data_IF_344399057928
#
_entry.id   IF_344399057928
#
_cell.length_a   1.000
_cell.length_b   1.000
_cell.length_c   1.000
_cell.angle_alpha   90.00
_cell.angle_beta   90.00
_cell.angle_gamma   90.00
#
_symmetry.space_group_name_H-M   'P 1'
#
loop_
_entity.id
_entity.type
_entity.pdbx_description
1 polymer ?
#
# COMPACT_ATOMS: atom_id res chain seq x y z
N UNK A 1 -22.72 18.97 36.50
CA UNK A 1 -21.41 19.93 36.30
C UNK A 1 -20.46 18.71 37.25
N UNK A 2 -19.71 17.64 36.74
CA UNK A 2 -19.27 16.34 37.42
C UNK A 2 -17.90 16.76 37.34
N UNK A 3 -17.63 16.85 38.96
CA UNK A 3 -16.26 17.35 39.29
C UNK A 3 -15.12 15.84 39.67
N UNK A 4 -14.23 15.54 38.13
CA UNK A 4 -13.38 14.62 38.48
C UNK A 4 -12.70 14.52 39.27
N UNK A 5 -13.10 13.41 40.33
CA UNK A 5 -12.49 13.03 41.29
C UNK A 5 -11.29 12.57 41.11
N UNK A 6 -9.86 13.08 41.23
CA UNK A 6 -8.20 12.49 40.97
C UNK A 6 -8.43 11.44 41.80
N UNK A 7 -7.95 10.37 41.47
CA UNK A 7 -7.80 8.90 42.21
C UNK A 7 -6.79 9.43 43.24
N UNK A 8 -7.50 9.57 44.71
CA UNK A 8 -6.64 8.99 45.87
C UNK A 8 -5.62 8.07 45.57
N UNK A 9 -4.03 9.11 45.44
CA UNK A 9 -3.15 7.96 45.31
C UNK A 9 -2.81 6.92 46.83
N UNK A 10 -3.16 5.97 46.16
CA UNK A 10 -2.82 4.19 47.17
C UNK A 10 -1.62 4.45 48.11
N UNK A 11 -1.74 4.41 49.01
CA UNK A 11 -0.94 4.14 50.24
C UNK A 11 -0.26 2.45 50.85
N UNK A 12 -0.53 1.54 50.36
CA UNK A 12 0.02 -0.14 50.32
C UNK A 12 1.37 0.28 50.51
N UNK A 13 1.98 -0.60 51.26
CA UNK A 13 3.81 -0.95 50.94
C UNK A 13 3.86 -1.29 49.50
N UNK A 14 3.37 -1.92 48.94
CA UNK A 14 3.97 -1.92 47.45
C UNK A 14 4.04 -0.64 46.94
N UNK A 15 2.90 0.10 46.22
CA UNK A 15 3.00 1.46 45.92
C UNK A 15 3.69 2.50 46.83
N UNK A 16 4.00 2.72 47.69
CA UNK A 16 4.88 3.26 48.88
C UNK A 16 6.17 3.33 48.08
N UNK A 17 6.30 1.95 48.28
CA UNK A 17 7.72 1.64 47.50
C UNK A 17 8.40 1.76 46.21
N UNK A 18 7.77 1.73 45.43
CA UNK A 18 7.39 1.95 44.25
C UNK A 18 7.78 3.37 43.70
N UNK A 19 6.96 4.61 44.94
CA UNK A 19 6.96 5.92 44.78
C UNK A 19 8.42 6.63 44.90
N UNK A 20 8.88 5.54 46.35
CA UNK A 20 10.44 5.92 46.99
C UNK A 20 11.56 5.36 45.89
N UNK A 21 11.35 4.52 45.59
CA UNK A 21 12.33 4.10 44.41
C UNK A 21 12.50 5.26 43.15
N UNK A 22 11.13 5.36 42.45
CA UNK A 22 11.21 6.65 41.76
C UNK A 22 11.48 7.86 41.88
N UNK A 23 11.39 8.45 43.24
CA UNK A 23 11.92 9.35 43.57
C UNK A 23 13.45 9.52 43.93
N UNK A 24 14.37 8.23 44.82
CA UNK A 24 15.35 8.51 44.37
C UNK A 24 16.17 8.33 43.23
N UNK A 25 15.29 7.52 42.37
CA UNK A 25 16.36 7.34 40.62
C UNK A 25 15.79 8.90 40.20
N UNK A 26 15.02 9.92 40.26
CA UNK A 26 14.91 10.79 40.26
C UNK A 26 16.32 12.11 40.72
N UNK A 27 16.08 11.81 41.98
CA UNK A 27 16.90 12.51 42.80
C UNK A 27 18.73 12.48 42.39
N UNK A 28 19.08 10.98 41.97
CA UNK A 28 20.87 10.44 41.40
C UNK A 28 20.49 10.97 40.16
N UNK A 29 19.80 10.99 38.95
CA UNK A 29 19.46 12.03 37.41
C UNK A 29 20.21 12.96 37.75
N UNK A 30 19.33 13.71 38.89
CA UNK A 30 19.40 15.14 39.14
C UNK A 30 21.21 15.31 39.30
N UNK A 31 21.57 14.68 40.60
CA UNK A 31 22.78 14.94 40.48
C UNK A 31 24.25 14.59 39.30
N UNK A 32 23.50 13.63 38.80
CA UNK A 32 24.47 13.30 37.12
C UNK A 32 24.44 14.02 36.02
N UNK A 33 23.18 14.98 36.30
CA UNK A 33 23.02 15.79 35.54
C UNK A 33 22.64 15.53 34.33
N UNK A 34 21.75 14.17 34.45
CA UNK A 34 20.85 13.44 33.52
C UNK A 34 19.56 14.49 33.36
N UNK A 35 19.45 15.02 31.84
CA UNK A 35 17.84 15.73 32.03
C UNK A 35 16.69 14.14 31.94
N UNK A 36 15.90 14.44 33.17
CA UNK A 36 14.40 13.45 33.01
C UNK A 36 13.46 13.87 31.67
N UNK A 37 13.59 15.46 31.28
CA UNK A 37 12.83 15.96 29.84
C UNK A 37 13.44 15.14 28.45
N UNK A 38 13.35 15.07 27.91
CA UNK A 38 13.87 15.18 26.74
C UNK A 38 12.94 15.95 25.11
N UNK A 39 13.68 16.03 24.23
CA UNK A 39 13.36 16.48 22.96
C UNK A 39 12.87 15.50 22.12
N UNK A 40 11.30 15.47 22.02
CA UNK A 40 10.50 14.31 21.60
C UNK A 40 10.88 14.03 19.79
N UNK A 41 11.91 14.92 19.31
CA UNK A 41 12.07 14.94 18.25
C UNK A 41 12.94 13.20 17.43
N UNK A 42 13.40 12.35 17.96
CA UNK A 42 13.87 11.22 17.92
C UNK A 42 12.63 10.25 17.85
N UNK A 43 11.74 10.44 19.27
CA UNK A 43 10.96 9.87 19.32
C UNK A 43 9.87 9.74 18.36
N UNK A 44 9.52 10.64 17.83
CA UNK A 44 9.13 11.26 16.69
C UNK A 44 8.96 10.63 15.51
N UNK A 45 10.54 10.62 14.86
CA UNK A 45 10.80 9.76 13.90
C UNK A 45 10.76 8.31 13.51
N UNK A 46 10.92 7.86 15.07
CA UNK A 46 10.85 6.48 15.70
C UNK A 46 9.19 5.86 15.05
N UNK A 47 8.43 6.78 15.66
CA UNK A 47 7.18 6.74 15.62
C UNK A 47 6.50 6.98 14.37
N UNK A 48 7.32 7.50 13.31
CA UNK A 48 7.01 7.64 11.44
C UNK A 48 6.98 6.21 10.78
N UNK A 49 8.18 5.51 11.33
CA UNK A 49 9.10 4.66 11.14
C UNK A 49 7.63 3.30 11.69
N UNK A 50 7.29 3.09 12.59
CA UNK A 50 6.53 2.04 13.42
C UNK A 50 5.61 2.41 12.37
N UNK A 51 4.91 3.80 12.25
CA UNK A 51 3.45 4.00 11.50
C UNK A 51 3.64 3.11 9.89
N UNK A 52 4.55 2.90 9.48
CA UNK A 52 4.42 2.16 8.55
C UNK A 52 3.99 0.88 8.61
N UNK A 53 3.66 0.17 9.56
CA UNK A 53 3.91 -1.24 9.44
C UNK A 53 2.29 -1.59 10.80
N UNK A 54 2.57 -0.84 12.08
CA UNK A 54 2.08 -1.23 12.91
C UNK A 54 1.31 -0.03 14.23
N UNK A 55 -0.22 -0.70 14.35
CA UNK A 55 -0.97 0.06 15.30
C UNK A 55 -1.07 0.90 15.56
N UNK A 56 -2.09 2.34 15.60
CA UNK A 56 -1.36 2.70 16.86
C UNK A 56 -1.66 2.70 18.06
N UNK A 57 -3.02 1.65 18.16
CA UNK A 57 -3.12 0.55 19.02
C UNK A 57 -2.26 -0.59 19.59
N UNK A 58 -1.58 -1.62 18.69
CA UNK A 58 -0.65 -2.13 18.74
C UNK A 58 0.48 -1.38 19.43
N UNK A 59 0.93 -0.32 18.56
CA UNK A 59 2.13 0.43 19.01
C UNK A 59 1.62 1.10 20.86
N UNK A 60 0.79 1.73 21.10
CA UNK A 60 0.32 1.70 22.58
C UNK A 60 0.64 0.59 23.18
N UNK A 61 -0.23 -1.04 23.28
CA UNK A 61 0.04 -1.55 23.46
C UNK A 61 1.28 -2.34 23.81
N UNK A 62 2.49 -2.78 22.61
CA UNK A 62 3.70 -2.94 22.92
C UNK A 62 4.92 -1.71 23.87
N UNK A 63 4.77 -0.77 23.27
CA UNK A 63 5.40 0.19 24.07
C UNK A 63 4.46 0.67 25.56
N UNK A 64 3.43 0.12 25.71
CA UNK A 64 2.69 0.07 27.45
C UNK A 64 2.35 1.54 27.62
N UNK A 65 1.80 2.46 26.80
CA UNK A 65 1.58 4.15 26.68
C UNK A 65 0.68 4.36 26.11
N UNK A 66 -0.13 5.17 26.34
CA UNK A 66 -1.65 5.40 25.65
C UNK A 66 -1.73 5.60 24.57
N UNK A 67 -1.99 5.36 23.11
CA UNK A 67 -2.54 5.59 21.96
C UNK A 67 -2.48 6.86 21.51
N UNK A 68 -3.47 8.03 22.46
CA UNK A 68 -3.58 9.52 22.54
C UNK A 68 -2.30 10.09 23.13
N UNK A 69 -1.15 9.61 23.40
CA UNK A 69 -0.45 10.28 23.92
C UNK A 69 0.48 10.12 22.94
N UNK A 70 0.84 9.28 22.75
CA UNK A 70 1.66 8.82 21.17
C UNK A 70 1.15 9.55 20.35
N UNK A 71 -0.33 9.72 19.91
CA UNK A 71 -0.48 10.59 18.52
C UNK A 71 -0.25 12.20 19.10
N UNK A 72 -0.06 12.57 20.11
CA UNK A 72 0.16 13.64 20.45
C UNK A 72 1.76 14.03 19.83
N UNK A 73 2.61 13.51 20.49
CA UNK A 73 4.27 12.75 20.23
C UNK A 73 4.80 12.78 18.55
N UNK A 74 3.70 12.27 18.10
CA UNK A 74 3.77 12.17 16.62
C UNK A 74 3.34 13.20 16.26
N UNK A 75 2.27 13.66 15.98
CA UNK A 75 1.66 15.31 15.48
C UNK A 75 2.65 16.90 16.33
N UNK A 76 3.68 16.24 16.91
CA UNK A 76 4.36 17.55 17.41
C UNK A 76 3.83 18.23 18.06
N UNK A 77 2.84 18.17 18.86
CA UNK A 77 1.92 18.73 20.42
C UNK A 77 2.56 19.01 21.11
N UNK A 78 3.70 18.75 21.62
CA UNK A 78 4.47 18.34 22.80
C UNK A 78 6.07 18.48 22.38
N UNK A 79 6.38 19.39 22.96
CA UNK A 79 7.62 19.92 23.46
C UNK A 79 8.44 19.21 23.75
N UNK A 80 8.40 18.80 25.01
CA UNK A 80 9.37 17.69 26.19
C UNK A 80 8.46 16.23 26.30
N UNK A 81 9.20 15.02 26.31
CA UNK A 81 8.56 14.01 26.78
C UNK A 81 9.54 13.34 27.93
N UNK A 82 8.66 12.47 28.60
CA UNK A 82 9.58 11.79 29.96
C UNK A 82 10.83 11.39 29.13
N UNK A 83 11.77 11.07 29.77
CA UNK A 83 12.79 9.87 29.20
C UNK A 83 12.05 8.36 29.83
N UNK A 84 11.77 8.24 30.41
CA UNK A 84 10.97 6.68 30.30
C UNK A 84 9.92 6.45 28.99
N UNK A 85 9.27 7.65 29.10
CA UNK A 85 8.47 7.65 27.64
C UNK A 85 9.28 7.27 26.58
N UNK A 86 10.17 8.15 26.01
CA UNK A 86 10.71 8.45 24.93
C UNK A 86 12.07 7.03 24.90
N UNK A 87 12.36 6.17 26.29
CA UNK A 87 12.60 4.56 26.60
C UNK A 87 12.13 3.40 25.93
N UNK A 88 10.76 3.55 26.51
CA UNK A 88 9.21 2.73 25.73
C UNK A 88 9.18 3.13 24.64
N UNK A 89 9.12 4.01 23.76
CA UNK A 89 9.07 4.57 22.47
C UNK A 89 10.37 3.60 21.64
N UNK A 90 11.48 4.30 21.98
CA UNK A 90 12.44 3.08 21.39
C UNK A 90 13.11 1.90 21.12
N UNK A 91 12.09 1.66 22.19
CA UNK A 91 12.36 -0.34 22.86
C UNK A 91 11.41 -1.07 21.67
N UNK A 92 10.51 -0.51 21.12
CA UNK A 92 9.24 -0.90 20.18
C UNK A 92 9.85 -1.19 18.69
N UNK A 93 10.31 -2.72 18.36
CA UNK A 93 10.58 -2.86 16.98
C UNK A 93 9.71 -2.98 16.20
N UNK A 94 9.95 -2.49 14.69
CA UNK A 94 8.42 -2.45 13.66
C UNK A 94 8.25 -3.88 13.50
N UNK A 95 7.15 -4.02 13.48
CA UNK A 95 6.74 -5.61 13.24
C UNK A 95 6.83 -5.95 11.95
N UNK A 96 7.35 -7.31 11.51
CA UNK A 96 7.64 -7.70 10.12
C UNK A 96 6.35 -8.11 9.29
N UNK A 97 5.47 -7.91 10.33
CA UNK A 97 3.95 -7.87 9.32
C UNK A 97 2.94 -6.94 9.65
N UNK A 98 2.51 -6.14 8.64
CA UNK A 98 1.69 -5.15 8.76
C UNK A 98 0.60 -5.29 9.93
N UNK A 99 0.46 -4.75 10.64
CA UNK A 99 -1.00 -4.93 11.39
C UNK A 99 -2.34 -5.00 11.18
N UNK A 100 -3.46 -5.28 11.58
CA UNK A 100 -4.39 -5.79 10.59
C UNK A 100 -5.44 -4.49 10.75
N UNK A 101 -5.19 -3.70 11.95
CA UNK A 101 -6.28 -2.67 12.32
C UNK A 101 -6.02 -1.48 11.75
N UNK A 102 -5.17 -1.83 10.45
CA UNK A 102 -4.76 -0.18 9.64
C UNK A 102 -5.40 0.05 8.47
N UNK A 103 -5.86 1.32 7.91
CA UNK A 103 -6.00 1.64 6.99
C UNK A 103 -5.27 2.01 6.04
N UNK A 104 -5.26 1.25 4.90
CA UNK A 104 -4.25 1.51 3.62
C UNK A 104 -4.64 1.75 2.03
N UNK A 105 -4.24 2.48 1.29
CA UNK A 105 -4.18 2.34 -0.14
C UNK A 105 -5.05 0.96 -0.70
N UNK A 106 -6.55 1.41 -0.95
CA UNK A 106 -7.31 -0.09 -1.18
C UNK A 106 -6.46 -0.41 -3.08
N UNK A 107 -5.77 0.27 -3.75
CA UNK A 107 -6.06 0.52 -5.31
C UNK A 107 -5.47 -1.30 -5.37
N UNK A 108 -4.53 -1.60 -4.84
CA UNK A 108 -4.61 -3.05 -5.50
C UNK A 108 -5.49 -4.09 -4.95
N UNK A 109 -6.30 -4.20 -3.62
CA UNK A 109 -7.43 -4.91 -3.73
C UNK A 109 -8.69 -4.38 -4.85
N UNK A 110 -9.41 -3.13 -5.28
CA UNK A 110 -9.68 -2.79 -6.35
C UNK A 110 -9.50 -3.61 -7.33
N UNK A 111 -8.16 -3.60 -7.90
CA UNK A 111 -7.81 -4.29 -9.18
C UNK A 111 -7.89 -5.63 -8.78
N UNK A 112 -7.59 -6.51 -7.79
CA UNK A 112 -7.78 -7.92 -7.86
C UNK A 112 -9.46 -8.12 -7.96
N UNK A 113 -10.05 -7.54 -7.01
CA UNK A 113 -11.75 -7.55 -7.17
C UNK A 113 -12.08 -7.38 -8.71
N UNK A 114 -11.80 -6.46 -9.50
CA UNK A 114 -11.70 -6.37 -10.74
C UNK A 114 -11.63 -7.04 -12.10
N UNK A 115 -10.11 -7.88 -11.44
CA UNK A 115 -9.82 -8.87 -12.51
C UNK A 115 -10.34 -10.18 -12.14
N UNK A 116 -11.14 -10.23 -11.09
CA UNK A 116 -11.56 -11.66 -10.56
C UNK A 116 -13.08 -11.46 -11.30
N UNK A 117 -13.62 -10.09 -11.21
CA UNK A 117 -15.02 -9.90 -12.26
C UNK A 117 -14.37 -10.05 -13.63
N UNK A 118 -13.66 -9.66 -14.03
CA UNK A 118 -12.99 -10.10 -15.43
C UNK A 118 -12.89 -11.25 -15.93
N UNK A 119 -12.66 -12.12 -15.23
CA UNK A 119 -12.39 -13.67 -15.33
C UNK A 119 -14.22 -14.27 -14.96
N UNK A 120 -15.09 -13.39 -14.32
CA UNK A 120 -16.51 -14.15 -14.54
C UNK A 120 -16.52 -14.63 -13.11
N UNK A 121 -16.22 -14.37 -12.44
CA UNK A 121 -16.40 -14.35 -10.82
C UNK A 121 -17.38 -13.10 -10.38
N UNK A 122 -18.80 -13.56 -9.75
CA UNK A 122 -19.75 -12.89 -9.19
C UNK A 122 -19.37 -11.97 -7.94
N UNK A 123 -19.40 -11.64 -7.62
CA UNK A 123 -19.30 -10.29 -6.02
C UNK A 123 -19.74 -11.36 -5.14
N UNK A 124 -20.81 -12.23 -5.39
CA UNK A 124 -21.32 -13.40 -4.11
C UNK A 124 -19.86 -14.85 -4.03
N UNK A 125 -19.44 -14.95 -5.17
CA UNK A 125 -18.35 -16.21 -5.26
C UNK A 125 -17.03 -14.96 -4.56
N UNK A 126 -16.98 -13.95 -5.10
CA UNK A 126 -15.39 -13.18 -4.49
C UNK A 126 -16.03 -13.29 -2.91
N UNK A 127 -17.28 -12.64 -2.39
CA UNK A 127 -17.50 -12.59 -1.07
C UNK A 127 -17.50 -13.65 -0.52
N UNK A 128 -17.62 -14.85 -0.86
CA UNK A 128 -18.12 -16.18 -0.16
C UNK A 128 -16.68 -16.62 -0.02
N UNK A 129 -15.89 -16.26 -0.77
CA UNK A 129 -14.05 -16.83 -0.91
C UNK A 129 -13.26 -15.89 -0.03
N UNK A 130 -13.86 -14.56 0.07
CA UNK A 130 -12.95 -13.42 1.02
C UNK A 130 -14.07 -13.62 2.59
N UNK A 131 -14.69 -14.37 3.13
CA UNK A 131 -15.48 -14.45 3.88
C UNK A 131 -15.50 -12.59 4.11
N UNK A 132 -16.53 -12.30 3.40
CA UNK A 132 -16.83 -10.53 3.42
C UNK A 132 -18.40 -10.65 3.18
N UNK A 133 -18.85 -9.54 3.60
CA UNK A 133 -20.22 -8.99 2.90
C UNK A 133 -19.93 -8.81 1.18
N UNK A 134 -21.03 -9.31 0.48
CA UNK A 134 -21.20 -9.08 -0.79
C UNK A 134 -21.53 -7.22 -1.24
N UNK A 135 -21.89 -6.78 -0.13
CA UNK A 135 -21.77 -5.48 -0.66
C UNK A 135 -20.52 -4.55 -0.46
N UNK A 136 -19.79 -4.67 0.44
CA UNK A 136 -18.06 -4.48 0.67
C UNK A 136 -17.46 -4.77 -0.85
N UNK A 137 -17.63 -5.80 -1.39
CA UNK A 137 -16.84 -6.85 -2.49
C UNK A 137 -17.11 -5.19 -4.09
N UNK A 138 -18.82 -4.80 -3.85
CA UNK A 138 -19.14 -4.08 -4.87
C UNK A 138 -19.03 -2.72 -4.64
N UNK A 139 -18.32 -2.28 -3.38
CA UNK A 139 -17.98 -1.08 -2.72
C UNK A 139 -16.64 -1.03 -3.17
N UNK A 140 -15.80 -2.01 -3.15
CA UNK A 140 -14.65 -1.71 -3.61
C UNK A 140 -14.02 -1.63 -4.96
N UNK A 141 -15.13 -2.50 -5.77
CA UNK A 141 -15.07 -2.86 -7.32
C UNK A 141 -15.28 -1.28 -8.19
N UNK A 142 -16.50 -0.11 -7.19
CA UNK A 142 -16.19 0.97 -7.30
C UNK A 142 -15.43 1.83 -6.85
N UNK A 143 -13.98 1.37 -6.74
CA UNK A 143 -13.08 2.35 -6.56
C UNK A 143 -12.81 2.73 -5.41
N UNK A 144 -12.93 1.88 -3.78
CA UNK A 144 -12.93 2.65 -2.84
C UNK A 144 -11.95 3.37 -2.36
N UNK A 145 -11.31 4.30 -1.91
CA UNK A 145 -9.51 4.62 -1.78
C UNK A 145 -8.96 4.04 -0.96
N UNK A 146 -9.05 3.44 0.42
CA UNK A 146 -8.71 3.56 1.75
C UNK A 146 -9.76 1.87 2.17
N UNK A 147 -8.84 0.69 2.96
CA UNK A 147 -9.29 0.03 3.37
C UNK A 147 -8.81 -0.23 4.15
N UNK A 148 -9.00 -1.30 5.38
CA UNK A 148 -8.59 -2.04 6.12
C UNK A 148 -7.62 -2.88 6.12
N UNK A 149 -6.82 -3.31 6.53
CA UNK A 149 -5.60 -4.15 6.13
C UNK A 149 -5.83 -5.60 6.25
N UNK A 150 -6.83 -6.18 7.41
CA UNK A 150 -7.48 -7.63 7.50
C UNK A 150 -8.31 -7.42 6.22
N UNK A 151 -9.25 -6.65 5.93
CA UNK A 151 -10.02 -7.05 4.77
C UNK A 151 -8.81 -6.80 3.49
N UNK A 152 -8.46 -6.45 3.25
CA UNK A 152 -6.98 -6.40 2.02
C UNK A 152 -6.24 -7.61 2.11
N UNK A 153 -5.82 -8.23 3.14
CA UNK A 153 -5.36 -9.81 3.55
C UNK A 153 -6.50 -11.10 3.16
N UNK A 154 -8.06 -10.18 3.31
CA UNK A 154 -8.60 -11.71 2.87
C UNK A 154 -9.36 -11.35 1.17
N UNK A 155 -8.69 -10.27 0.86
CA UNK A 155 -9.39 -10.29 -0.45
C UNK A 155 -8.13 -10.89 -1.16
N UNK A 156 -6.42 -10.96 -0.89
CA UNK A 156 -5.29 -10.90 -1.62
C UNK A 156 -5.63 -12.93 -1.47
N UNK A 157 -5.95 -13.41 -0.31
CA UNK A 157 -6.42 -14.93 -0.63
C UNK A 157 -7.44 -14.98 -1.30
N UNK A 158 -8.75 -14.76 -1.74
CA UNK A 158 -9.69 -14.67 -2.43
C UNK A 158 -9.12 -14.60 -3.46
N UNK A 159 -8.58 -14.01 -3.84
CA UNK A 159 -7.73 -13.83 -5.13
C UNK A 159 -6.53 -14.91 -5.59
N UNK A 160 -5.73 -14.82 -4.46
CA UNK A 160 -5.07 -16.42 -4.99
C UNK A 160 -6.05 -18.14 -5.40
N UNK A 161 -7.00 -18.35 -4.56
CA UNK A 161 -7.76 -19.15 -4.99
C UNK A 161 -7.82 -18.95 -6.14
N UNK A 162 -9.21 -17.93 -6.74
CA UNK A 162 -9.64 -17.56 -7.82
C UNK A 162 -9.35 -17.33 -8.87
N UNK A 163 -7.98 -16.62 -8.99
CA UNK A 163 -7.49 -16.06 -10.19
C UNK A 163 -7.24 -17.04 -11.51
N UNK A 164 -6.64 -18.44 -11.22
CA UNK A 164 -6.69 -19.02 -12.27
C UNK A 164 -7.73 -20.06 -12.55
N UNK A 165 -8.79 -19.71 -12.02
CA UNK A 165 -10.07 -20.75 -12.27
C UNK A 165 -11.42 -19.90 -12.86
N UNK A 166 -11.88 -19.50 -14.42
CA UNK A 166 -12.50 -18.82 -14.96
C UNK A 166 -14.28 -19.07 -13.95
N UNK A 167 -14.89 -17.92 -14.06
CA UNK A 167 -15.96 -17.90 -13.03
C UNK A 167 -17.15 -18.23 -14.06
N UNK A 168 -18.30 -18.76 -13.63
CA UNK A 168 -19.80 -18.47 -14.55
C UNK A 168 -20.85 -17.07 -14.61
N UNK A 169 -20.26 -15.91 -14.50
CA UNK A 169 -21.00 -15.04 -14.25
C UNK A 169 -20.54 -14.20 -15.42
N UNK A 170 -21.78 -14.71 -16.50
CA UNK A 170 -21.74 -13.64 -17.83
C UNK A 170 -21.95 -12.25 -17.20
N UNK A 171 -22.72 -11.59 -16.34
CA UNK A 171 -23.06 -10.24 -15.75
C UNK A 171 -21.66 -10.14 -15.53
N UNK A 172 -21.07 -10.63 -14.39
CA UNK A 172 -19.87 -10.17 -14.07
C UNK A 172 -18.65 -9.40 -15.36
N UNK A 173 -18.39 -10.32 -15.96
CA UNK A 173 -17.66 -10.06 -17.66
C UNK A 173 -18.28 -8.75 -18.31
N UNK A 174 -19.48 -8.98 -18.24
CA UNK A 174 -20.03 -7.54 -19.01
C UNK A 174 -19.86 -6.09 -18.05
N UNK A 175 -20.10 -6.35 -16.88
CA UNK A 175 -19.60 -5.23 -15.72
C UNK A 175 -17.96 -4.63 -16.28
N UNK A 176 -17.24 -5.88 -16.08
CA UNK A 176 -15.64 -5.78 -16.68
C UNK A 176 -15.26 -4.99 -17.92
N UNK A 177 -16.20 -5.62 -18.76
CA UNK A 177 -15.81 -5.30 -19.92
C UNK A 177 -15.74 -4.08 -20.62
N UNK A 178 -17.17 -3.31 -19.32
CA UNK A 178 -17.73 -1.70 -19.72
C UNK A 178 -16.27 -1.27 -18.87
N UNK A 179 -15.80 -1.69 -17.85
CA UNK A 179 -15.39 -0.72 -17.25
C UNK A 179 -14.09 -0.89 -17.53
N UNK A 180 -13.75 -1.17 -18.65
CA UNK A 180 -12.09 -1.93 -18.94
C UNK A 180 -11.25 -1.94 -18.22
N UNK A 181 -11.76 -3.05 -17.00
CA UNK A 181 -11.22 -4.31 -16.23
C UNK A 181 -10.18 -5.31 -16.40
N UNK A 182 -9.02 -5.54 -16.27
CA UNK A 182 -7.65 -6.43 -16.84
C UNK A 182 -8.57 -7.46 -16.03
N UNK A 183 -7.74 -8.86 -16.62
CA UNK A 183 -7.83 -10.09 -16.41
C UNK A 183 -6.85 -10.11 -15.00
N UNK A 184 -6.65 -11.35 -14.77
CA UNK A 184 -5.22 -11.47 -13.40
C UNK A 184 -4.45 -11.99 -14.45
N UNK A 185 -4.31 -12.37 -15.55
CA UNK A 185 -2.92 -12.82 -16.54
C UNK A 185 -2.08 -11.58 -17.13
N UNK A 186 -3.27 -10.76 -17.34
CA UNK A 186 -2.65 -9.12 -17.87
C UNK A 186 -1.74 -8.64 -16.31
N UNK A 187 -1.96 -8.89 -15.32
CA UNK A 187 -1.69 -8.57 -13.78
C UNK A 187 -0.18 -9.43 -13.59
N UNK A 188 -0.55 -10.45 -13.93
CA UNK A 188 0.62 -11.26 -13.76
C UNK A 188 1.61 -11.11 -14.63
N UNK A 189 1.23 -10.57 -16.26
CA UNK A 189 2.32 -10.55 -16.90
C UNK A 189 3.29 -9.01 -16.72
N UNK A 190 2.26 -7.79 -16.45
CA UNK A 190 2.40 -6.49 -16.18
C UNK A 190 3.01 -6.33 -15.28
N UNK A 191 2.84 -6.85 -14.00
CA UNK A 191 3.04 -6.94 -12.47
C UNK A 191 2.54 -5.57 -12.39
N UNK A 192 3.20 -5.16 -10.99
CA UNK A 192 2.64 -3.78 -10.29
C UNK A 192 1.06 -3.96 -9.63
N UNK A 193 0.30 -4.90 -9.57
CA UNK A 193 -1.06 -4.70 -9.21
C UNK A 193 -0.88 -4.42 -7.45
N UNK A 194 -0.53 -3.87 -6.98
CA UNK A 194 -0.10 -3.12 -5.75
C UNK A 194 0.47 -1.70 -5.81
N UNK A 195 1.10 -1.15 -6.78
CA UNK A 195 1.60 -0.22 -7.11
C UNK A 195 0.77 1.30 -7.84
N UNK A 196 0.22 2.02 -7.37
CA UNK A 196 -0.69 2.67 -7.28
C UNK A 196 -0.26 3.32 -9.02
N UNK A 197 0.96 3.74 -9.36
CA UNK A 197 1.53 3.93 -10.34
C UNK A 197 1.33 3.32 -11.84
N UNK A 198 1.06 2.20 -11.17
CA UNK A 198 1.43 1.28 -12.16
C UNK A 198 0.14 1.06 -13.35
N UNK A 199 0.32 1.39 -14.77
CA UNK A 199 -0.86 1.50 -15.45
C UNK A 199 -1.94 0.74 -15.52
N UNK A 200 -3.27 1.59 -15.39
CA UNK A 200 -4.28 0.30 -15.68
C UNK A 200 -4.84 -0.29 -16.81
N UNK A 201 -4.48 0.24 -17.84
CA UNK A 201 -4.75 0.18 -19.45
C UNK A 201 -3.59 0.34 -20.19
N UNK A 202 -3.94 -0.40 -21.43
CA UNK A 202 -2.62 -0.25 -22.31
C UNK A 202 -2.60 0.99 -22.22
N UNK A 203 -0.90 1.79 -22.41
CA UNK A 203 -0.77 2.69 -22.63
C UNK A 203 -0.48 3.00 -24.52
N UNK A 204 -1.45 3.45 -25.16
CA UNK A 204 -1.38 3.54 -26.56
C UNK A 204 -0.14 3.85 -27.03
N UNK A 205 0.62 2.38 -27.61
CA UNK A 205 1.64 2.30 -28.28
C UNK A 205 1.71 3.64 -29.74
N UNK A 206 2.48 4.54 -29.55
CA UNK A 206 2.64 5.44 -30.59
C UNK A 206 2.61 4.88 -32.53
N UNK A 207 2.28 4.41 -32.87
CA UNK A 207 1.77 4.37 -34.12
C UNK A 207 3.19 4.42 -35.56
N UNK A 208 4.47 5.20 -34.90
CA UNK A 208 5.10 5.12 -35.17
C UNK A 208 5.92 4.42 -34.80
N UNK A 209 6.21 3.81 -33.26
CA UNK A 209 6.83 2.91 -32.57
C UNK A 209 6.58 1.65 -33.56
N UNK A 210 5.34 1.01 -33.40
CA UNK A 210 4.63 -0.50 -33.65
C UNK A 210 5.03 -0.08 -34.73
N UNK A 211 4.95 0.31 -36.42
CA UNK A 211 5.64 0.82 -37.79
C UNK A 211 7.26 0.23 -37.46
N UNK A 212 7.56 1.31 -36.85
CA UNK A 212 8.99 1.38 -37.01
C UNK A 212 9.77 0.29 -36.14
N UNK A 213 9.12 -0.47 -35.55
CA UNK A 213 10.04 -1.57 -34.94
C UNK A 213 9.71 -3.17 -36.09
N UNK A 214 8.57 -3.24 -36.17
CA UNK A 214 7.73 -4.64 -37.74
C UNK A 214 8.70 -4.28 -38.90
N UNK A 215 9.03 -2.73 -39.00
CA UNK A 215 9.78 -2.52 -40.09
C UNK A 215 11.48 -2.92 -40.20
N UNK A 216 11.72 -2.73 -39.17
CA UNK A 216 13.53 -2.99 -38.69
C UNK A 216 13.49 -4.67 -38.45
N UNK A 217 12.22 -5.36 -38.10
CA UNK A 217 12.57 -6.53 -38.12
C UNK A 217 12.54 -7.42 -39.24
N UNK A 218 11.61 -6.91 -40.50
CA UNK A 218 11.56 -7.18 -41.52
C UNK A 218 12.86 -6.78 -42.36
N UNK A 219 13.47 -5.59 -41.97
CA UNK A 219 14.62 -5.96 -42.56
C UNK A 219 15.75 -6.30 -42.16
N UNK A 220 15.51 -6.94 -41.21
CA UNK A 220 16.25 -8.21 -40.06
C UNK A 220 16.46 -9.51 -40.94
N UNK A 221 15.07 -9.85 -41.58
CA UNK A 221 14.76 -10.87 -42.14
C UNK A 221 15.29 -11.00 -43.64
N UNK A 222 15.73 -9.93 -43.97
CA UNK A 222 16.11 -9.63 -45.37
C UNK A 222 15.37 -9.12 -46.22
N UNK A 223 13.81 -8.70 -45.63
CA UNK A 223 12.96 -7.64 -46.94
C UNK A 223 13.56 -6.33 -46.75
N UNK A 224 13.29 -6.48 -48.31
CA UNK A 224 13.56 -4.58 -48.62
C UNK A 224 12.39 -3.35 -47.86
N UNK A 225 12.98 -2.20 -47.92
CA UNK A 225 11.93 -1.38 -47.35
C UNK A 225 10.23 -1.45 -48.65
N UNK A 226 10.85 -1.81 -49.61
CA UNK A 226 9.52 -1.33 -50.75
C UNK A 226 8.24 -2.62 -50.27
N UNK A 227 8.97 -3.93 -50.23
CA UNK A 227 8.64 -5.38 -49.53
C UNK A 227 7.51 -5.06 -48.02
N UNK A 228 8.57 -4.52 -47.14
CA UNK A 228 7.94 -4.14 -46.27
C UNK A 228 6.82 -3.14 -45.63
N UNK A 229 6.78 -2.06 -46.37
CA UNK A 229 6.01 -1.37 -46.81
C UNK A 229 4.15 -1.62 -47.23
N UNK A 230 4.80 -2.67 -47.95
CA UNK A 230 3.38 -3.26 -48.77
C UNK A 230 3.12 -4.06 -47.37
N UNK A 231 3.75 -4.89 -47.27
CA UNK A 231 3.14 -6.04 -45.66
C UNK A 231 2.32 -5.51 -44.85
N UNK A 232 2.96 -4.11 -44.41
CA UNK A 232 2.19 -3.20 -43.18
C UNK A 232 1.32 -2.82 -43.69
N UNK A 233 0.81 -2.63 -44.82
CA UNK A 233 0.04 -1.47 -45.39
C UNK A 233 0.22 -0.35 -45.60
N UNK A 234 1.39 0.22 -45.96
CA UNK A 234 1.80 1.82 -45.67
C UNK A 234 2.78 2.41 -46.73
N UNK A 235 2.53 3.47 -46.86
CA UNK A 235 3.36 3.95 -48.50
C UNK A 235 5.01 4.32 -47.88
N UNK A 236 5.88 3.87 -48.69
CA UNK A 236 7.33 3.57 -48.46
C UNK A 236 7.74 4.76 -47.70
N UNK A 237 7.19 6.25 -48.51
CA UNK A 237 7.60 7.38 -47.64
C UNK A 237 6.88 7.47 -46.25
N UNK A 238 5.90 6.94 -45.70
CA UNK A 238 5.56 6.40 -44.33
C UNK A 238 6.30 5.81 -43.03
N UNK A 239 6.62 4.60 -44.09
CA UNK A 239 7.87 3.85 -43.51
C UNK A 239 8.83 4.39 -43.24
N UNK A 240 9.45 4.79 -43.59
CA UNK A 240 10.94 5.69 -43.74
C UNK A 240 11.17 6.61 -42.69
N UNK A 241 9.96 7.47 -43.05
CA UNK A 241 9.38 8.66 -41.67
C UNK A 241 9.08 7.63 -40.11
N UNK A 242 8.20 6.70 -40.11
CA UNK A 242 8.12 6.31 -38.93
C UNK A 242 9.50 5.20 -39.01
N UNK A 243 10.17 4.91 -39.53
CA UNK A 243 11.73 4.29 -39.15
C UNK A 243 12.63 5.27 -38.63
N UNK A 244 12.56 5.94 -39.05
CA UNK A 244 13.40 7.29 -38.42
C UNK A 244 12.79 7.83 -36.92
N UNK A 245 11.83 8.17 -37.18
CA UNK A 245 10.98 8.45 -35.62
C UNK A 245 11.32 7.34 -34.69
N UNK A 246 11.10 6.17 -34.88
CA UNK A 246 11.55 5.38 -33.90
C UNK A 246 13.00 4.61 -33.25
N UNK A 247 13.91 5.10 -34.58
CA UNK A 247 15.37 4.85 -33.47
C UNK A 247 15.90 6.43 -33.15
N UNK A 248 14.88 7.39 -33.24
CA UNK A 248 15.07 8.57 -32.57
C UNK A 248 14.77 8.59 -31.28
N UNK A 249 13.56 7.99 -30.70
CA UNK A 249 12.95 7.25 -29.64
C UNK A 249 13.48 6.27 -28.65
N UNK A 250 14.56 5.38 -29.63
CA UNK A 250 15.25 4.66 -28.69
C UNK A 250 16.82 4.82 -28.17
N UNK A 251 17.22 6.35 -28.95
CA UNK A 251 18.58 7.03 -28.30
C UNK A 251 17.80 7.72 -27.22
N UNK A 252 17.03 8.23 -27.48
CA UNK A 252 16.37 9.37 -26.46
C UNK A 252 16.10 8.02 -24.75
N UNK A 253 15.72 6.78 -24.94
CA UNK A 253 15.52 5.78 -23.93
C UNK A 253 16.62 5.47 -23.40
N UNK A 254 18.20 5.63 -23.73
CA UNK A 254 19.40 4.64 -24.10
C UNK A 254 19.77 6.08 -23.09
#
# INVERSE_FOLDING_TARGET
>A
MTTATHPRTCHCENCDRRRRRAKKQRALNRHLGIPNRLDPTLARHHLAKLRQTMSWVHIAEASGCSAAHLRNIAAGRMSQINRQTHEKIMAVQPAERRDSGFYIDATGSVRRVRALMAIGHSQYAIAEAAKTATCRVWRLAQGQATMRQKLADKIEHAYKQLAHTPGTSTRARSIAAAGDWRDPLWWEDMGGIDDPQAPEHDIPTPRHIVIGENALELEAQGYSRQHAAQRLGVSLSTLETNIRRYRQSLQQAA
#
